data_IF_420335764003
#
_entry.id   IF_420335764003
#
_cell.length_a   1.000
_cell.length_b   1.000
_cell.length_c   1.000
_cell.angle_alpha   90.00
_cell.angle_beta   90.00
_cell.angle_gamma   90.00
#
_symmetry.space_group_name_H-M   'P 1'
#
loop_
_entity.id
_entity.type
_entity.pdbx_description
1 polymer ?
2 polymer ?
3 polymer ?
#
# COMPACT_ATOMS: atom_id res chain seq x y z
CA UNK A 1 -18.24 -0.95 0.37
CA UNK A 2 -19.36 -4.58 0.47
CA UNK A 3 -20.77 -6.66 3.33
CA UNK A 4 -21.16 -10.39 3.89
CA UNK A 5 -21.35 -13.08 6.57
CA UNK A 6 -18.26 -15.30 6.45
CA UNK A 7 -17.67 -18.24 8.84
CA UNK A 8 -15.01 -17.89 11.55
CA UNK A 9 -11.79 -19.52 10.37
CA UNK A 10 -12.45 -19.97 6.64
CA UNK A 11 -12.38 -17.95 3.40
CA UNK A 12 -11.27 -17.89 -0.27
CA UNK A 13 -13.94 -20.06 -1.96
CA UNK A 14 -15.23 -18.79 -5.29
CA UNK A 15 -18.96 -19.38 -4.75
CA UNK A 16 -19.08 -17.97 -1.16
CA UNK A 17 -16.50 -15.13 -1.25
CA UNK A 18 -14.44 -14.63 -4.41
CA UNK A 19 -16.91 -13.45 -7.12
CA UNK A 20 -18.78 -11.28 -4.61
CA UNK A 21 -16.32 -8.56 -3.59
CA UNK A 22 -13.82 -9.99 -6.05
CA UNK A 23 -15.79 -8.03 -8.65
CA UNK A 24 -15.54 -4.70 -6.81
CA UNK A 25 -11.74 -4.60 -6.88
CA UNK A 26 -10.86 -6.51 -3.72
CA UNK A 27 -7.91 -8.93 -3.74
CA UNK A 28 -9.37 -12.12 -2.24
CA UNK A 29 -6.15 -13.76 -0.94
CA UNK A 30 -5.31 -10.75 1.26
CA UNK A 31 -8.79 -10.77 2.83
CA UNK A 32 -9.01 -14.54 3.36
CA UNK A 33 -5.82 -14.66 5.43
CA UNK A 34 -6.59 -11.29 7.03
CA UNK A 35 -10.20 -12.13 7.90
CA UNK A 36 -9.30 -15.60 9.13
CA UNK A 37 -6.60 -13.92 11.21
CA UNK A 38 -8.66 -12.10 13.84
CA UNK A 39 -11.63 -14.43 13.31
CA UNK A 40 -9.43 -16.85 15.26
CA UNK A 41 -10.37 -15.38 18.64
CA UNK A 42 -13.96 -16.34 17.76
CA UNK A 43 -14.01 -19.55 15.71
CA UNK A 44 -16.84 -21.85 14.68
CA UNK A 45 -19.40 -19.05 14.49
CA UNK A 46 -20.64 -17.21 11.41
CA UNK A 47 -19.62 -13.56 11.76
CA UNK A 48 -20.65 -10.66 9.46
CA UNK A 49 -17.87 -8.38 8.21
CA UNK A 50 -18.16 -5.05 6.40
CA UNK A 51 -15.45 -4.77 3.77
CA UNK A 52 -14.61 -1.30 2.44
CA UNK A 53 -12.66 -0.86 -0.80
CA UNK A 54 -10.87 2.42 -1.57
CA UNK A 55 -10.40 3.75 -5.11
CA UNK A 56 -6.94 2.14 -5.09
CA UNK A 57 -8.45 -1.36 -4.73
CA UNK A 58 -7.05 -1.52 -1.18
CA UNK A 59 -9.43 -2.31 1.68
CA UNK A 60 -10.28 -2.59 5.38
CA UNK A 61 -13.13 -4.34 7.15
CA UNK A 62 -14.91 -4.32 10.48
CA UNK A 63 -15.89 -7.61 12.11
CA UNK A 64 -19.20 -7.60 13.99
CA UNK A 65 -21.03 -9.99 16.28
CA UNK B 1 -11.55 14.10 0.33
CA UNK B 2 -10.57 10.87 2.06
CA UNK B 3 -8.53 9.62 4.99
CA UNK B 4 -6.36 6.46 4.97
CA UNK B 5 -6.21 4.70 8.33
CA UNK B 6 -3.69 2.00 9.24
CA UNK B 7 -5.87 -0.27 11.40
CA UNK B 8 -3.19 -2.97 12.14
CA UNK B 9 0.09 -4.35 10.74
CA UNK B 10 0.37 -7.47 12.92
CA UNK B 11 3.14 -9.77 11.80
CA UNK B 12 3.93 -7.68 8.65
CA UNK B 13 5.41 -4.65 10.43
CA UNK B 14 8.74 -4.61 8.63
CA UNK B 15 7.13 -4.56 5.23
CA UNK B 16 4.49 -2.04 6.29
CA UNK B 17 7.07 0.32 7.78
CA UNK B 18 8.94 0.25 4.44
CA UNK B 19 5.69 1.04 2.47
CA UNK B 20 4.72 3.86 4.91
CA UNK B 21 8.20 5.49 4.41
CA UNK B 22 7.94 5.22 0.65
CA UNK B 23 4.47 6.78 0.68
CA UNK B 24 5.18 9.55 3.20
CA UNK B 25 8.99 10.31 3.46
CA UNK B 26 8.91 9.68 7.25
CA UNK B 27 12.21 8.72 8.98
CA UNK B 28 12.61 5.16 10.36
CA UNK B 29 11.91 5.94 14.02
CA UNK B 30 8.82 7.85 13.11
CA UNK B 31 7.33 5.34 10.70
CA UNK B 32 8.11 2.53 13.23
CA UNK B 33 6.36 4.46 16.06
CA UNK B 34 3.30 5.05 13.78
CA UNK B 35 2.95 1.43 12.73
CA UNK B 36 3.45 0.26 16.29
CA UNK B 37 0.71 2.73 17.37
CA UNK B 38 -2.08 1.52 15.11
CA UNK B 39 -4.83 2.41 14.67
CA UNK B 40 -3.52 5.59 13.07
CA UNK B 41 -4.72 8.07 10.43
CA UNK B 42 -1.72 8.03 8.11
CA UNK B 43 -2.97 10.42 5.42
CA UNK B 44 -6.02 12.79 5.63
CA UNK B 45 -7.54 14.97 2.87
CA UNK B 46 -6.32 12.92 -0.14
CA UNK B 47 -8.27 12.51 -3.35
CA UNK B 48 -10.13 9.29 -4.10
CA UNK B 49 -7.40 7.93 -6.45
CA UNK B 50 -4.60 8.74 -4.00
CA UNK B 51 -6.46 7.01 -1.19
CA UNK B 52 -7.20 3.85 -3.21
CA UNK B 53 -3.52 3.64 -4.41
CA UNK B 54 -2.13 4.05 -0.80
CA UNK B 55 -4.74 1.52 0.48
CA UNK B 56 -3.54 -1.01 -2.13
CA UNK B 57 0.14 -0.37 -1.45
CA UNK B 58 -0.39 -0.96 2.34
CA UNK B 59 -2.59 -4.01 1.70
CA UNK B 60 0.18 -5.54 -0.47
CA UNK B 61 2.73 -4.84 2.29
CA UNK B 62 0.38 -6.72 4.69
CA UNK B 63 -1.58 -4.12 6.60
CA UNK B 64 -5.24 -3.96 7.55
CA UNK B 65 -6.32 -0.51 6.19
CA UNK B 66 -9.48 1.53 6.04
CA UNK B 67 -10.43 4.42 3.66
CA UNK B 68 -13.11 6.81 5.05
CA UNK C 1 21.95 21.59 -30.12
CA UNK C 2 18.82 21.68 -27.89
CA UNK C 3 16.50 24.72 -28.55
CA UNK C 4 15.51 26.92 -25.55
CA UNK C 5 11.81 25.81 -25.42
CA UNK C 6 12.77 22.09 -24.91
CA UNK C 7 15.86 22.85 -22.71
CA UNK C 8 14.61 22.75 -19.06
CA UNK C 9 11.81 20.24 -19.98
CA UNK C 10 14.55 17.57 -20.53
CA UNK C 11 16.05 18.11 -17.02
CA UNK C 12 12.83 18.46 -14.89
CA UNK C 13 11.66 14.81 -15.41
CA UNK C 14 15.16 13.62 -14.33
CA UNK C 15 14.23 14.95 -10.82
CA UNK C 16 10.42 14.37 -11.01
CA UNK C 17 10.69 10.54 -10.95
CA UNK C 18 13.09 10.00 -7.92
CA UNK C 19 10.08 9.67 -5.52
CA UNK C 20 8.55 6.82 -7.61
CA UNK C 21 11.95 5.14 -8.43
CA UNK C 22 12.86 5.00 -4.68
CA UNK C 23 10.45 1.98 -4.82
CA UNK C 24 12.77 0.16 -7.34
CA UNK C 25 16.60 -0.35 -7.61
CA UNK C 26 16.77 -2.71 -4.63
CA UNK C 27 20.03 -1.27 -3.16
CA UNK C 28 18.59 2.33 -3.47
CA UNK C 29 15.38 1.16 -1.65
CA UNK C 30 17.48 -0.61 1.07
CA UNK C 31 19.58 2.63 1.36
CA UNK C 32 16.38 4.79 1.52
CA UNK C 33 14.71 2.78 4.36
CA UNK C 34 18.10 2.42 6.17
CA UNK C 35 18.53 6.27 6.08
CA UNK C 36 21.63 6.11 3.76
CA UNK C 37 22.17 8.59 0.87
CA UNK C 38 22.67 7.04 -2.66
CA UNK C 39 25.42 8.03 -5.15
CA UNK C 40 24.95 10.11 -8.34
CA UNK C 41 25.91 6.92 -10.28
CA UNK C 42 23.09 4.93 -8.55
CA UNK C 43 20.52 7.77 -8.99
CA UNK C 44 21.31 8.61 -12.69
CA UNK C 45 21.38 4.82 -13.51
CA UNK C 46 18.02 4.21 -11.65
CA UNK C 47 16.38 7.33 -13.21
CA UNK C 48 17.76 6.01 -16.57
CA UNK C 49 16.43 2.48 -15.77
CA UNK C 50 13.36 4.43 -14.49
CA UNK C 51 12.99 4.97 -18.30
CA UNK C 52 13.79 1.31 -19.56
CA UNK C 53 12.80 -2.16 -17.87
CA UNK C 54 9.53 -4.33 -17.45
CA UNK C 55 8.68 -2.95 -13.93
CA UNK C 56 8.09 0.43 -15.72
CA UNK C 57 8.00 1.62 -19.43
CA UNK C 58 10.39 3.76 -21.66
#
# INVERSE_FOLDING_TARGET
QIKLQLPAGKATPAPPVGPALGQHGVNIMEFCKRFNAETADKAGMILPVVITVYEDKSFTFIIKT
EFDVILKAAGANKVAVIKAVRGATGLGLKEAKDLVESAPAALKEGVSKDDAEALKKALEEAGAEVEVK
PIPEEYLDQAREYHEKLVEVAADFDENIMLKYLEGEEPTEEELVAAIRKGTIDLKITP
#
